data_IF_880588979507
#
_entry.id   IF_880588979507
#
_cell.length_a   1.000
_cell.length_b   1.000
_cell.length_c   1.000
_cell.angle_alpha   90.00
_cell.angle_beta   90.00
_cell.angle_gamma   90.00
#
_symmetry.space_group_name_H-M   'P 1'
#
loop_
_entity.id
_entity.type
_entity.pdbx_description
1 polymer ?
#
# COMPACT_ATOMS: atom_id res chain seq x y z
N UNK A 1 13.28 -3.00 21.02
CA UNK A 1 13.38 -3.28 19.44
C UNK A 1 14.27 -3.27 18.96
N UNK A 2 14.81 -4.44 18.60
CA UNK A 2 15.36 -4.44 16.88
C UNK A 2 15.28 -3.30 16.08
N UNK A 3 16.29 -2.47 15.69
CA UNK A 3 16.03 -1.19 14.85
C UNK A 3 15.45 -1.92 13.52
N UNK A 4 15.56 -1.33 11.74
CA UNK A 4 15.00 -1.60 10.97
C UNK A 4 16.00 -2.33 10.02
N UNK A 5 15.47 -3.77 9.52
CA UNK A 5 16.59 -4.48 8.75
C UNK A 5 16.45 -4.09 7.31
N UNK A 6 17.75 -3.66 6.90
CA UNK A 6 18.06 -3.82 5.60
C UNK A 6 18.77 -4.59 4.82
N UNK A 7 18.17 -5.25 3.92
CA UNK A 7 18.91 -6.08 2.56
C UNK A 7 19.43 -5.59 1.65
N UNK A 8 20.25 -5.22 0.96
CA UNK A 8 21.02 -5.37 -0.56
C UNK A 8 20.92 -6.37 -1.37
N UNK A 9 20.06 -6.47 -2.47
CA UNK A 9 20.58 -7.31 -3.69
C UNK A 9 19.14 -8.07 -3.98
N UNK A 10 18.89 -8.90 -4.12
CA UNK A 10 17.49 -9.40 -5.16
C UNK A 10 16.49 -10.07 -4.07
N UNK A 11 15.28 -9.53 -4.61
CA UNK A 11 14.47 -9.96 -3.44
C UNK A 11 13.69 -11.01 -3.08
N UNK A 12 13.85 -11.73 -4.39
CA UNK A 12 12.94 -13.07 -4.32
C UNK A 12 14.42 -14.31 -3.50
N UNK A 13 15.61 -13.93 -3.48
CA UNK A 13 16.82 -14.72 -2.54
C UNK A 13 16.71 -14.13 -1.31
N UNK A 14 17.04 -12.72 -1.09
CA UNK A 14 17.06 -12.18 0.02
C UNK A 14 15.90 -12.35 0.96
N UNK A 15 14.48 -12.39 0.32
CA UNK A 15 13.36 -13.34 1.13
C UNK A 15 13.37 -14.55 1.53
N UNK A 16 13.94 -15.19 0.93
CA UNK A 16 14.16 -17.01 1.61
C UNK A 16 14.77 -16.64 3.10
N UNK A 17 16.03 -15.55 3.46
CA UNK A 17 16.09 -15.39 5.16
C UNK A 17 15.04 -14.76 6.27
N UNK A 18 14.18 -14.21 5.26
CA UNK A 18 12.62 -13.83 6.39
C UNK A 18 12.13 -15.02 7.20
N UNK A 19 11.82 -15.15 8.16
CA UNK A 19 11.15 -16.22 8.78
C UNK A 19 9.69 -16.73 8.31
N UNK A 20 9.14 -17.62 8.50
CA UNK A 20 7.83 -17.81 7.76
C UNK A 20 7.01 -17.09 8.80
N UNK A 21 5.60 -16.49 8.30
CA UNK A 21 5.03 -15.83 8.98
C UNK A 21 5.12 -14.88 10.02
N UNK A 22 6.34 -14.27 9.72
CA UNK A 22 6.74 -12.64 10.30
C UNK A 22 6.51 -11.52 9.92
N UNK A 23 5.68 -11.11 8.85
CA UNK A 23 5.17 -10.13 8.28
C UNK A 23 4.00 -9.52 8.28
N UNK A 24 3.78 -8.58 9.04
CA UNK A 24 2.21 -8.52 9.21
C UNK A 24 1.38 -7.43 8.39
N UNK A 25 2.47 -7.21 7.44
CA UNK A 25 2.16 -6.24 6.34
C UNK A 25 3.45 -5.86 5.01
N UNK A 26 2.82 -6.49 3.71
CA UNK A 26 4.03 -5.87 2.71
C UNK A 26 3.19 -4.58 2.40
N UNK A 27 4.10 -3.91 2.31
CA UNK A 27 3.82 -2.52 0.92
C UNK A 27 4.69 -1.87 0.65
N UNK A 28 4.48 -2.33 -0.98
CA UNK A 28 5.87 -2.14 -1.94
C UNK A 28 5.29 -1.30 -3.11
N UNK A 29 6.11 -0.76 -3.92
CA UNK A 29 6.40 -0.34 -5.51
C UNK A 29 7.19 -1.03 -6.37
N UNK A 30 6.37 -2.18 -7.00
CA UNK A 30 7.05 -3.01 -7.80
C UNK A 30 7.55 -2.81 -8.76
N UNK A 31 8.66 -2.58 -9.23
CA UNK A 31 8.97 -2.50 -10.96
C UNK A 31 7.93 -3.13 -11.79
N UNK A 32 7.49 -1.93 -12.45
CA UNK A 32 6.39 -2.72 -13.61
C UNK A 32 6.95 -2.66 -15.43
N UNK A 33 7.75 -2.80 -15.39
CA UNK A 33 8.81 -2.79 -16.86
C UNK A 33 8.14 -2.01 -17.83
N UNK A 34 7.85 -1.14 -17.08
CA UNK A 34 6.99 -0.01 -18.43
C UNK A 34 8.11 0.96 -18.74
N UNK A 35 9.14 1.35 -18.12
CA UNK A 35 10.01 2.19 -18.66
C UNK A 35 11.83 1.32 -19.35
N UNK A 36 12.27 2.41 -19.62
CA UNK A 36 13.89 1.61 -20.32
C UNK A 36 14.56 1.91 -18.36
N UNK A 37 14.47 2.22 -17.53
CA UNK A 37 15.10 2.01 -16.44
C UNK A 37 15.57 1.19 -16.01
N UNK A 38 17.38 1.33 -15.83
CA UNK A 38 17.51 -0.64 -14.63
C UNK A 38 16.96 -1.10 -14.14
N UNK A 39 16.89 -0.20 -13.12
CA UNK A 39 15.72 -0.78 -11.72
C UNK A 39 14.53 -1.20 -12.24
N UNK A 40 14.06 -0.79 -13.27
CA UNK A 40 12.52 -1.02 -13.76
C UNK A 40 12.61 -2.61 -14.73
N UNK A 41 12.55 -3.56 -14.20
CA UNK A 41 13.30 -4.78 -14.61
C UNK A 41 11.85 -5.80 -13.55
N UNK A 42 11.04 -6.23 -14.48
CA UNK A 42 10.12 -7.04 -14.06
C UNK A 42 10.51 -8.27 -12.58
N UNK A 43 9.80 -8.09 -11.51
CA UNK A 43 10.06 -9.21 -11.04
C UNK A 43 8.95 -10.71 -11.68
N UNK A 44 9.42 -11.76 -11.35
CA UNK A 44 8.78 -13.16 -11.20
C UNK A 44 7.49 -13.32 -10.46
N UNK A 45 6.27 -12.51 -10.77
CA UNK A 45 5.13 -12.63 -9.82
C UNK A 45 4.21 -14.30 -9.70
N UNK A 46 5.12 -15.51 -9.69
CA UNK A 46 4.80 -16.79 -9.31
C UNK A 46 5.81 -16.72 -8.19
N UNK A 47 6.90 -16.50 -8.66
CA UNK A 47 7.63 -16.88 -7.26
C UNK A 47 8.02 -15.57 -6.24
N UNK A 48 7.64 -14.51 -6.66
CA UNK A 48 6.85 -13.50 -5.65
C UNK A 48 5.66 -14.04 -4.55
N UNK A 49 4.70 -14.50 -5.07
CA UNK A 49 3.63 -14.81 -4.45
C UNK A 49 3.90 -16.25 -3.64
N UNK A 50 5.00 -17.02 -4.22
CA UNK A 50 5.43 -17.98 -3.26
C UNK A 50 6.15 -17.66 -1.91
N UNK A 51 6.62 -16.21 -2.07
CA UNK A 51 6.98 -15.69 -0.93
C UNK A 51 6.40 -15.27 -0.13
N UNK A 52 5.90 -14.10 -0.47
CA UNK A 52 4.80 -13.46 -0.14
C UNK A 52 3.99 -14.50 1.04
N UNK A 53 2.91 -15.47 0.58
CA UNK A 53 2.26 -16.60 1.18
C UNK A 53 2.97 -17.11 2.40
N UNK A 54 4.59 -17.43 2.05
CA UNK A 54 5.40 -17.72 3.05
C UNK A 54 5.67 -16.81 4.25
N UNK A 55 6.34 -15.81 4.23
CA UNK A 55 6.69 -15.02 4.72
C UNK A 55 5.31 -13.94 6.06
N UNK A 56 4.64 -13.23 4.85
CA UNK A 56 3.09 -13.19 5.39
C UNK A 56 2.25 -13.95 6.11
N UNK A 57 2.01 -13.36 7.60
CA UNK A 57 1.26 -13.72 8.47
C UNK A 57 -0.30 -14.24 7.87
N UNK A 58 -0.92 -15.36 8.46
CA UNK A 58 -2.30 -15.64 7.57
C UNK A 58 -2.76 -14.34 7.78
N UNK A 59 -3.74 -13.60 8.30
CA UNK A 59 -3.81 -12.09 8.57
C UNK A 59 -3.43 -11.15 8.33
N UNK A 60 -2.37 -11.54 7.32
CA UNK A 60 -0.83 -9.99 6.93
C UNK A 60 -2.16 -9.78 5.81
N UNK A 61 -1.67 -7.92 5.27
CA UNK A 61 -2.04 -7.56 4.66
C UNK A 61 -0.79 -7.48 3.20
N UNK A 62 -1.21 -7.39 2.08
CA UNK A 62 -0.14 -7.36 1.09
C UNK A 62 -0.95 -5.93 0.14
N UNK A 63 0.09 -4.80 0.09
CA UNK A 63 -0.24 -3.54 -0.08
C UNK A 63 0.35 -3.33 -1.62
N UNK A 64 -0.10 -3.64 -2.97
CA UNK A 64 1.29 -2.96 -4.27
C UNK A 64 0.61 -2.29 -4.64
N UNK A 65 1.47 -0.59 -5.13
CA UNK A 65 1.12 -0.28 -5.93
C UNK A 65 1.34 -0.41 -7.50
N UNK A 66 0.41 -0.10 -8.22
CA UNK A 66 0.61 -0.28 -9.61
C UNK A 66 0.17 0.75 -10.42
N UNK A 67 0.17 0.55 -11.61
CA UNK A 67 -0.30 1.28 -12.67
C UNK A 67 -0.54 0.33 -14.07
N UNK A 68 -1.81 0.71 -14.78
CA UNK A 68 -2.00 0.22 -16.11
C UNK A 68 -0.89 -0.35 -17.29
N UNK A 69 -0.50 -1.42 -18.16
CA UNK A 69 -0.79 -2.24 -17.73
C UNK A 69 -0.83 -3.49 -16.68
N UNK A 70 0.39 -2.88 -15.95
CA UNK A 70 0.98 -3.80 -14.98
C UNK A 70 -0.48 -4.19 -13.71
N UNK A 71 -1.19 -3.41 -13.42
CA UNK A 71 -2.15 -3.32 -12.73
C UNK A 71 -3.39 -4.98 -12.91
N UNK A 72 -3.16 -4.79 -14.26
CA UNK A 72 -4.45 -6.05 -14.65
C UNK A 72 -3.61 -7.45 -14.65
N UNK A 73 -2.04 -7.18 -14.97
CA UNK A 73 -1.03 -8.39 -14.78
C UNK A 73 -1.49 -9.03 -13.42
N UNK A 74 -1.03 -7.52 -12.52
CA UNK A 74 -0.67 -8.08 -10.91
C UNK A 74 -1.96 -8.68 -10.32
N UNK A 75 -3.19 -8.22 -10.63
CA UNK A 75 -4.31 -9.16 -10.20
C UNK A 75 -4.65 -10.17 -10.55
N UNK A 76 -4.51 -10.11 -12.02
CA UNK A 76 -5.08 -11.42 -12.52
C UNK A 76 -4.07 -12.42 -12.37
N UNK A 77 -2.67 -12.17 -11.83
CA UNK A 77 -1.90 -13.00 -11.00
C UNK A 77 -2.01 -13.96 -9.58
N UNK A 78 -3.08 -13.64 -8.94
CA UNK A 78 -3.62 -13.93 -8.33
C UNK A 78 -4.59 -13.08 -7.49
N UNK A 79 -5.76 -13.41 -8.20
CA UNK A 79 -7.17 -13.11 -8.16
C UNK A 79 -7.68 -13.21 -7.24
N UNK A 80 -7.36 -15.04 -6.56
CA UNK A 80 -7.45 -15.66 -5.29
C UNK A 80 -7.90 -15.02 -3.95
N UNK A 81 -6.44 -13.84 -4.16
CA UNK A 81 -6.07 -13.44 -2.63
C UNK A 81 -6.79 -11.50 -2.81
N UNK A 82 -6.80 -10.84 -4.10
CA UNK A 82 -7.37 -9.88 -4.59
C UNK A 82 -8.67 -9.54 -3.83
N UNK A 83 -8.65 -8.04 -3.09
CA UNK A 83 -9.87 -8.10 -2.46
C UNK A 83 -10.62 -6.62 -3.44
N UNK A 84 -9.99 -5.74 -2.66
CA UNK A 84 -10.21 -4.53 -3.47
C UNK A 84 -8.86 -3.43 -3.75
N UNK A 85 -9.17 -2.07 -4.18
CA UNK A 85 -8.31 -1.68 -4.59
C UNK A 85 -8.49 0.07 -3.54
N UNK A 86 -7.42 0.91 -3.62
CA UNK A 86 -7.42 2.28 -3.36
C UNK A 86 -7.19 2.79 -4.52
N UNK A 87 -7.15 4.36 -4.96
CA UNK A 87 -6.58 5.19 -6.03
C UNK A 87 -6.91 6.11 -5.14
N UNK A 88 -4.59 6.28 -5.26
CA UNK A 88 -4.21 7.59 -4.94
C UNK A 88 -4.11 8.70 -6.17
N UNK A 89 -4.96 9.44 -5.85
CA UNK A 89 -5.30 10.78 -6.93
C UNK A 89 -3.82 11.97 -6.51
N UNK A 90 -2.87 11.80 -7.15
CA UNK A 90 -1.85 12.69 -7.37
C UNK A 90 -2.39 14.55 -7.68
N UNK A 91 -1.73 15.52 -7.22
CA UNK A 91 -1.57 16.85 -7.49
C UNK A 91 -1.11 17.04 -8.50
N UNK A 92 -0.33 16.29 -9.26
CA UNK A 92 0.10 16.84 -10.42
C UNK A 92 -0.11 16.08 -11.42
N UNK A 93 -0.95 15.43 -12.69
CA UNK A 93 -0.59 14.90 -13.98
C UNK A 93 0.76 14.43 -13.86
N UNK A 94 0.70 13.77 -14.52
CA UNK A 94 2.44 12.92 -15.47
C UNK A 94 1.36 12.70 -17.25
N UNK A 95 2.46 12.55 -17.94
CA UNK A 95 2.25 11.87 -19.35
C UNK A 95 2.32 12.88 -19.97
N UNK A 96 2.74 14.54 -20.27
CA UNK A 96 2.46 15.17 -21.26
C UNK A 96 3.10 14.78 -22.33
N UNK A 97 4.14 14.11 -22.77
CA UNK A 97 4.09 14.12 -24.10
C UNK A 97 3.65 13.43 -24.77
N UNK A 98 2.33 12.83 -23.94
CA UNK A 98 1.27 12.17 -25.11
C UNK A 98 -0.18 12.94 -24.47
N UNK A 99 0.19 14.00 -24.52
CA UNK A 99 -1.65 14.55 -23.74
C UNK A 99 -2.05 15.22 -25.30
N UNK A 100 -2.10 14.66 -26.29
CA UNK A 100 -2.35 15.05 -27.76
C UNK A 100 -2.83 13.81 -28.27
N UNK A 101 -2.47 12.75 -27.09
CA UNK A 101 -3.08 11.33 -27.63
C UNK A 101 -3.91 10.80 -27.02
N UNK A 102 -3.80 10.94 -25.43
CA UNK A 102 -4.63 10.33 -24.63
C UNK A 102 -4.13 11.07 -23.43
N UNK A 103 -5.22 11.05 -22.33
CA UNK A 103 -5.46 11.75 -20.88
C UNK A 103 -4.67 11.64 -20.31
N UNK A 104 -3.98 12.67 -19.53
CA UNK A 104 -2.98 13.03 -18.37
C UNK A 104 -3.27 11.70 -17.18
N UNK A 105 -2.40 11.27 -17.22
CA UNK A 105 -2.44 9.96 -15.85
C UNK A 105 -2.28 11.03 -14.05
N UNK A 106 -3.38 10.94 -13.55
CA UNK A 106 -3.43 12.07 -12.29
C UNK A 106 -3.74 10.75 -11.09
N UNK A 107 -3.31 10.11 -11.44
CA UNK A 107 -3.61 8.34 -10.57
C UNK A 107 -2.93 7.49 -10.50
N UNK A 108 -2.75 6.35 -9.43
CA UNK A 108 -1.97 5.15 -9.36
C UNK A 108 -3.03 4.34 -8.48
N UNK A 109 -2.97 3.06 -8.82
CA UNK A 109 -3.84 2.41 -8.18
C UNK A 109 -2.63 1.82 -6.44
N UNK A 110 -3.50 1.22 -5.59
CA UNK A 110 -3.05 0.60 -4.76
C UNK A 110 -3.74 -0.85 -4.60
N UNK A 111 -3.31 -1.75 -4.84
CA UNK A 111 -4.14 -3.33 -4.76
C UNK A 111 -4.24 -3.82 -3.52
N UNK A 112 -5.17 -3.97 -2.97
CA UNK A 112 -5.08 -4.98 -1.67
C UNK A 112 -5.14 -6.39 -1.69
N UNK A 113 -4.43 -7.25 -1.23
CA UNK A 113 -4.60 -8.94 -1.20
C UNK A 113 -4.35 -9.22 0.30
N UNK A 114 -4.87 -10.38 0.55
CA UNK A 114 -5.38 -11.10 1.94
C UNK A 114 -5.90 -12.23 1.69
N UNK A 115 -4.94 -12.91 2.50
CA UNK A 115 -5.87 -14.43 2.79
C UNK A 115 -7.45 -14.67 3.51
N UNK A 116 -6.66 -14.32 4.91
CA UNK A 116 -7.79 -13.65 6.07
C UNK A 116 -8.03 -12.40 6.58
N UNK A 117 -8.89 -11.82 6.71
CA UNK A 117 -9.28 -10.39 6.84
C UNK A 117 -7.88 -9.61 7.85
N UNK A 118 -7.26 -9.07 7.37
CA UNK A 118 -6.50 -8.37 8.30
C UNK A 118 -6.77 -7.20 9.27
N UNK A 119 -5.67 -6.88 10.04
CA UNK A 119 -5.79 -5.52 10.64
C UNK A 119 -6.34 -4.60 10.02
N UNK A 120 -7.55 -3.98 9.95
CA UNK A 120 -8.00 -2.59 9.43
C UNK A 120 -8.36 -1.55 10.38
N UNK A 121 -7.79 -0.67 10.66
CA UNK A 121 -7.64 0.81 11.62
C UNK A 121 -8.61 1.87 10.15
N UNK A 122 -9.50 1.81 9.96
CA UNK A 122 -10.14 2.68 9.53
C UNK A 122 -9.72 4.47 10.12
N UNK A 123 -9.15 4.83 8.94
CA UNK A 123 -8.90 6.82 9.51
C UNK A 123 -9.30 7.52 9.23
N UNK A 124 -10.48 7.29 10.36
CA UNK A 124 -11.22 8.66 10.32
C UNK A 124 -11.08 9.50 9.66
N UNK A 125 -12.11 10.85 9.23
CA UNK A 125 -12.35 11.99 9.32
C UNK A 125 -13.20 12.79 10.06
N UNK A 126 -12.52 13.67 11.17
CA UNK A 126 -13.65 14.52 11.84
C UNK A 126 -14.16 15.61 11.26
N UNK A 127 -14.95 16.11 11.93
CA UNK A 127 -15.53 17.93 12.31
C UNK A 127 -16.00 18.09 11.05
N UNK A 128 -16.55 17.02 10.03
CA UNK A 128 -18.03 17.53 9.17
C UNK A 128 -19.12 17.50 9.59
N UNK A 129 -20.37 18.22 8.54
CA UNK A 129 -21.76 18.35 9.26
C UNK A 129 -22.40 17.29 9.72
N UNK A 130 -23.34 17.44 11.13
CA UNK A 130 -23.71 16.28 11.77
C UNK A 130 -24.41 15.26 11.00
N UNK A 131 -24.79 14.17 10.87
CA UNK A 131 -25.42 13.00 10.26
C UNK A 131 -26.37 12.36 11.55
N UNK A 132 -27.15 12.29 11.18
CA UNK A 132 -27.94 10.48 12.17
C UNK A 132 -28.57 10.07 11.08
N UNK A 133 -28.70 9.02 11.84
CA UNK A 133 -29.76 8.10 11.02
C UNK A 133 -30.37 7.07 12.25
N UNK A 134 -31.46 6.43 11.79
CA UNK A 134 -31.87 5.66 12.82
C UNK A 134 -32.42 4.91 11.54
N UNK A 135 -32.09 3.24 11.96
CA UNK A 135 -32.87 2.50 11.58
C UNK A 135 -33.27 1.04 12.19
N UNK A 136 -34.53 0.41 12.21
CA UNK A 136 -34.39 -0.34 13.24
C UNK A 136 -35.72 -1.92 12.15
N UNK A 137 -35.14 -2.87 12.37
CA UNK A 137 -35.67 -4.08 11.67
C UNK A 137 -35.63 -4.64 10.79
N UNK A 138 -35.81 -5.82 10.27
CA UNK A 138 -35.42 -6.47 8.68
C UNK A 138 -36.20 -5.58 7.74
N UNK A 139 -35.50 -5.50 6.44
CA UNK A 139 -35.60 -5.15 5.45
C UNK A 139 -35.68 -6.16 4.68
N UNK A 140 -37.01 -6.82 4.19
CA UNK A 140 -36.96 -7.63 3.28
C UNK A 140 -36.95 -7.36 2.37
N UNK A 141 -35.96 -8.27 1.48
CA UNK A 141 -35.68 -7.64 -0.32
C UNK A 141 -37.05 -8.05 -0.74
N UNK A 142 -37.27 -6.67 -1.31
CA UNK A 142 -38.64 -6.75 -2.09
C UNK A 142 -38.04 -7.17 -3.60
N UNK A 143 -37.11 -8.42 -3.63
CA UNK A 143 -36.67 -8.72 -5.06
C UNK A 143 -35.48 -7.59 -5.61
N UNK A 144 -35.69 -6.37 -5.22
CA UNK A 144 -34.88 -5.09 -5.90
C UNK A 144 -33.43 -5.21 -5.10
N UNK A 145 -33.25 -5.23 -3.93
CA UNK A 145 -31.77 -5.63 -3.18
C UNK A 145 -30.67 -6.83 -3.42
N UNK A 146 -30.00 -6.55 -4.06
CA UNK A 146 -28.87 -7.35 -4.66
C UNK A 146 -28.04 -7.70 -3.47
N UNK A 147 -28.64 -7.04 -2.31
CA UNK A 147 -27.74 -7.66 -0.96
C UNK A 147 -28.37 -8.82 0.08
N UNK A 148 -29.36 -9.22 -0.58
CA UNK A 148 -30.43 -10.01 0.65
C UNK A 148 -31.00 -9.45 1.88
N UNK A 149 -31.01 -10.46 3.08
CA UNK A 149 -31.99 -9.80 4.06
C UNK A 149 -31.16 -9.53 4.93
N UNK A 150 -31.35 -8.16 5.04
CA UNK A 150 -30.62 -7.38 5.91
C UNK A 150 -31.04 -6.94 7.56
N UNK A 151 -30.44 -7.17 8.65
CA UNK A 151 -31.16 -6.64 9.89
C UNK A 151 -30.63 -5.51 9.91
N UNK A 152 -31.19 -4.26 10.39
CA UNK A 152 -31.42 -2.88 10.43
C UNK A 152 -31.71 -2.42 11.73
N UNK A 153 -29.95 -2.61 13.01
CA UNK A 153 -30.28 -2.20 14.47
C UNK A 153 -29.61 -1.31 14.62
N UNK A 154 -29.25 -0.25 13.89
CA UNK A 154 -28.47 0.91 14.11
C UNK A 154 -28.57 2.29 14.47
N UNK A 155 -28.32 3.37 15.14
CA UNK A 155 -28.31 4.13 15.67
C UNK A 155 -26.98 5.55 15.57
N UNK A 156 -26.93 5.75 14.15
CA UNK A 156 -25.74 6.72 13.64
C UNK A 156 -25.97 8.45 14.47
N UNK A 157 -25.29 8.93 14.54
CA UNK A 157 -25.20 10.48 15.14
C UNK A 157 -23.78 10.46 15.36
N UNK A 158 -23.38 11.41 14.51
CA UNK A 158 -21.72 11.46 13.86
C UNK A 158 -21.25 12.44 13.25
N UNK A 159 -20.23 13.46 14.12
CA UNK A 159 -19.05 14.47 12.34
C UNK A 159 -18.17 13.79 11.51
N UNK A 160 -18.25 12.47 12.25
CA UNK A 160 -16.70 11.82 11.55
C UNK A 160 -17.49 11.14 10.61
N UNK A 161 -16.74 10.21 9.42
CA UNK A 161 -16.74 9.92 8.50
C UNK A 161 -15.38 8.91 8.07
N UNK A 162 -16.28 7.85 7.60
CA UNK A 162 -15.03 6.44 7.09
C UNK A 162 -14.25 7.30 5.59
N UNK A 163 -13.22 6.49 5.81
CA UNK A 163 -12.82 6.72 4.51
C UNK A 163 -13.21 6.67 3.38
N UNK A 164 -12.81 7.26 2.34
CA UNK A 164 -13.36 6.76 0.73
C UNK A 164 -12.33 6.38 -0.03
N UNK A 165 -12.23 5.37 -0.90
CA UNK A 165 -11.22 4.68 -1.62
C UNK A 165 -10.45 5.49 -2.69
N UNK A 166 -10.76 6.71 -2.37
CA UNK A 166 -9.93 7.81 -2.96
C UNK A 166 -8.98 8.40 -2.34
N UNK A 167 -8.04 8.54 -2.18
CA UNK A 167 -6.71 9.19 -1.70
C UNK A 167 -5.78 9.95 -1.97
N UNK A 168 -5.74 11.39 -1.81
CA UNK A 168 -5.47 12.76 -2.21
C UNK A 168 -4.22 13.08 -1.70
N UNK A 169 -3.08 12.88 -2.11
CA UNK A 169 -2.07 12.85 -1.38
C UNK A 169 -0.74 13.70 -2.51
N UNK A 170 0.07 14.53 -1.91
CA UNK A 170 0.88 15.31 -3.06
C UNK A 170 2.18 14.39 -3.10
N UNK A 171 2.69 14.11 -4.42
CA UNK A 171 3.71 13.52 -4.63
C UNK A 171 4.96 14.28 -4.03
N UNK A 172 4.95 15.83 -3.46
CA UNK A 172 5.88 16.31 -3.06
C UNK A 172 6.83 17.52 -4.60
N UNK A 173 7.77 18.56 -3.75
CA UNK A 173 8.83 19.07 -4.47
C UNK A 173 9.70 17.38 -5.60
N UNK A 174 9.62 17.86 -7.03
CA UNK A 174 10.54 17.34 -7.75
C UNK A 174 11.99 17.41 -7.14
N UNK A 175 12.58 18.73 -6.78
CA UNK A 175 14.13 18.99 -6.48
C UNK A 175 14.20 17.99 -5.73
N UNK A 176 14.02 17.73 -4.74
CA UNK A 176 14.28 16.92 -3.24
C UNK A 176 13.65 15.81 -3.27
N UNK A 177 13.46 14.92 -4.42
CA UNK A 177 13.20 13.26 -4.45
C UNK A 177 14.28 12.93 -4.59
N UNK A 178 14.53 11.77 -3.68
CA UNK A 178 15.75 11.18 -3.74
C UNK A 178 15.49 9.80 -4.87
N UNK A 179 14.55 9.08 -5.18
CA UNK A 179 14.49 8.74 -6.10
C UNK A 179 13.12 9.17 -7.02
N UNK A 180 13.05 8.82 -8.50
CA UNK A 180 12.13 9.38 -9.48
C UNK A 180 11.05 8.82 -9.03
N UNK A 181 10.28 7.62 -8.83
CA UNK A 181 9.06 6.98 -8.33
C UNK A 181 8.95 7.03 -6.97
N UNK A 182 9.68 7.93 -6.29
CA UNK A 182 9.36 8.10 -5.07
C UNK A 182 8.41 8.38 -4.40
N UNK A 183 7.76 7.55 -3.08
CA UNK A 183 6.53 7.64 -2.95
C UNK A 183 6.25 8.42 -1.92
N UNK A 184 4.97 9.12 -1.41
CA UNK A 184 5.00 10.63 -0.31
C UNK A 184 5.23 9.75 0.91
N UNK A 185 5.46 9.85 1.81
CA UNK A 185 5.60 9.55 3.19
C UNK A 185 4.33 9.24 4.11
N UNK A 186 3.80 10.78 3.85
CA UNK A 186 2.67 10.74 4.78
C UNK A 186 0.98 10.07 4.02
N UNK A 187 1.55 9.38 2.34
CA UNK A 187 0.43 8.39 1.96
C UNK A 187 0.70 6.81 2.37
N UNK A 188 2.30 7.02 2.91
CA UNK A 188 2.67 5.60 3.29
C UNK A 188 2.42 5.20 4.65
N UNK A 189 2.42 6.54 5.40
CA UNK A 189 2.08 5.80 6.71
C UNK A 189 0.12 6.25 6.97
N UNK A 190 -0.28 6.58 5.93
CA UNK A 190 -1.79 6.64 6.07
C UNK A 190 -2.02 4.98 5.54
N UNK A 191 -1.46 3.94 4.55
CA UNK A 191 -1.44 2.44 4.81
C UNK A 191 -1.03 1.56 5.70
N UNK A 192 0.37 2.52 6.64
CA UNK A 192 0.42 1.37 7.36
C UNK A 192 0.00 1.54 8.76
N UNK A 193 -0.40 2.37 8.76
CA UNK A 193 -1.09 2.70 9.93
C UNK A 193 -2.58 2.12 9.65
N UNK A 194 -3.64 2.06 8.67
CA UNK A 194 -4.74 1.05 8.25
C UNK A 194 -5.06 -0.52 8.24
N UNK A 195 -3.53 -0.63 8.41
CA UNK A 195 -3.05 -2.25 7.82
C UNK A 195 -2.57 -2.90 8.94
N UNK A 196 -1.86 -1.78 10.27
CA UNK A 196 -0.83 -2.67 11.14
C UNK A 196 -0.94 -2.15 12.23
N UNK A 197 -0.63 -2.45 13.50
CA UNK A 197 -0.57 -1.86 14.60
C UNK A 197 0.75 -1.48 15.31
N UNK A 198 1.03 -0.46 16.21
CA UNK A 198 2.32 -0.30 16.82
C UNK A 198 3.12 -1.47 17.18
N UNK A 199 4.39 -1.33 16.64
CA UNK A 199 5.64 -2.65 17.30
C UNK A 199 5.54 -3.96 15.77
N UNK A 200 4.61 -3.71 15.10
CA UNK A 200 3.80 -4.76 13.75
C UNK A 200 4.84 -4.25 12.56
N UNK A 201 5.45 -5.61 12.19
CA UNK A 201 6.48 -5.86 10.78
C UNK A 201 6.27 -5.63 9.03
N UNK A 202 6.91 -4.65 9.02
CA UNK A 202 6.09 -4.04 7.62
C UNK A 202 7.44 -4.35 6.43
N UNK A 203 7.01 -4.96 5.38
CA UNK A 203 8.33 -5.68 4.48
C UNK A 203 7.68 -4.77 3.23
N UNK A 204 9.06 -3.80 2.58
CA UNK A 204 9.17 -3.58 1.45
C UNK A 204 9.91 -3.88 0.81
N UNK A 205 9.83 -4.97 -0.25
CA UNK A 205 10.97 -5.83 -0.92
C UNK A 205 10.95 -4.70 -2.54
N UNK A 206 10.89 -3.71 -2.20
CA UNK A 206 11.64 -2.75 -3.58
C UNK A 206 11.98 -1.45 -2.95
N UNK A 207 12.51 -1.07 -1.79
CA UNK A 207 12.37 -0.44 -0.56
C UNK A 207 12.81 1.29 -1.51
N UNK A 208 13.23 1.67 -2.74
CA UNK A 208 14.27 2.36 -3.51
C UNK A 208 14.80 3.07 -2.18
N UNK A 209 14.74 4.64 -1.85
CA UNK A 209 15.05 5.18 -1.41
C UNK A 209 14.52 5.40 0.29
N UNK A 210 14.05 4.21 0.09
CA UNK A 210 13.69 4.36 2.09
C UNK A 210 12.24 4.81 2.67
N UNK A 211 11.01 5.10 1.38
CA UNK A 211 10.06 5.89 1.78
C UNK A 211 9.03 5.12 2.90
N UNK A 212 9.09 4.00 2.76
CA UNK A 212 8.24 3.05 3.60
C UNK A 212 9.20 2.85 4.69
N UNK A 213 10.57 2.79 4.62
CA UNK A 213 11.31 2.71 6.17
C UNK A 213 10.95 3.66 7.22
N UNK A 214 11.11 5.20 6.35
CA UNK A 214 10.68 6.64 7.39
C UNK A 214 8.98 6.12 7.74
N UNK A 215 8.34 5.96 6.96
CA UNK A 215 7.06 5.82 7.00
C UNK A 215 6.50 4.98 8.38
N UNK A 216 7.13 3.79 8.67
CA UNK A 216 7.07 3.13 9.56
C UNK A 216 8.06 3.37 10.65
N UNK A 217 9.07 4.01 10.50
CA UNK A 217 9.09 4.72 11.96
C UNK A 217 8.82 5.80 12.21
N UNK A 218 7.56 6.45 11.51
CA UNK A 218 7.15 7.59 12.19
C UNK A 218 5.74 7.23 12.77
N UNK A 219 5.68 5.85 12.48
CA UNK A 219 4.16 5.19 12.98
C UNK A 219 4.67 4.48 14.29
N UNK A 220 6.08 4.41 14.36
CA UNK A 220 6.35 3.00 15.49
C UNK A 220 6.25 1.36 15.03
N UNK A 221 6.26 0.82 13.97
CA UNK A 221 6.18 0.02 13.19
C UNK A 221 7.86 -0.60 12.67
N UNK A 222 8.05 -2.31 12.70
CA UNK A 222 8.88 -2.55 12.61
C UNK A 222 9.01 -2.88 10.92
N UNK A 223 10.26 -2.74 10.56
CA UNK A 223 10.25 -2.24 9.03
C UNK A 223 11.65 -3.23 8.69
N UNK A 224 11.48 -4.16 7.44
CA UNK A 224 12.35 -5.07 6.79
C UNK A 224 12.60 -4.53 5.52
N UNK A 225 13.76 -3.62 4.87
CA UNK A 225 13.66 -3.48 3.25
C UNK A 225 14.67 -4.17 2.58
N UNK A 226 13.95 -4.06 1.19
CA UNK A 226 15.20 -4.96 0.15
C UNK A 226 15.28 -3.83 -0.92
N UNK A 227 16.89 -3.56 -1.07
CA UNK A 227 16.58 -2.80 -2.04
C UNK A 227 18.01 -3.70 -3.05
N UNK A 228 17.93 -3.76 -4.54
CA UNK A 228 18.43 -4.38 -5.59
C UNK A 228 19.56 -3.35 -6.04
N UNK A 229 19.30 -2.16 -6.57
CA UNK A 229 20.48 -1.11 -6.52
C UNK A 229 21.12 -0.39 -5.02
N UNK A 230 22.77 -0.51 -5.32
CA UNK A 230 23.40 -0.22 -4.51
C UNK A 230 23.47 0.99 -3.95
N UNK A 231 23.09 1.74 -4.54
CA UNK A 231 23.24 3.15 -4.57
C UNK A 231 21.70 3.73 -3.72
N UNK A 232 20.74 3.50 -4.32
CA UNK A 232 19.53 3.16 -3.80
C UNK A 232 19.56 2.28 -2.19
N UNK A 233 19.94 1.40 -2.36
CA UNK A 233 20.12 0.98 -0.84
C UNK A 233 20.63 1.64 0.14
N UNK A 234 21.92 2.74 -0.21
CA UNK A 234 22.86 3.21 0.42
C UNK A 234 21.63 4.47 0.73
N UNK A 235 21.25 5.06 0.34
CA UNK A 235 20.34 6.22 0.28
C UNK A 235 19.47 6.02 1.52
N UNK A 236 18.44 4.76 1.09
CA UNK A 236 17.78 4.35 2.04
C UNK A 236 18.02 4.12 3.45
N UNK A 237 19.38 3.52 3.55
CA UNK A 237 20.03 2.95 4.86
C UNK A 237 20.23 4.59 5.51
N UNK A 238 20.99 5.20 4.72
CA UNK A 238 21.18 6.74 5.58
C UNK A 238 20.03 7.56 5.78
N UNK A 239 19.26 7.45 4.95
CA UNK A 239 17.59 8.34 5.37
C UNK A 239 17.12 7.73 6.69
N UNK A 240 17.03 6.19 6.83
CA UNK A 240 16.43 5.57 7.93
C UNK A 240 17.40 5.52 9.18
N UNK A 241 18.96 5.49 9.31
CA UNK A 241 19.29 5.22 9.93
C UNK A 241 19.61 6.70 10.71
N UNK A 242 19.45 8.40 10.07
CA UNK A 242 19.46 9.17 10.03
C UNK A 242 18.27 10.19 10.49
N UNK A 243 17.39 8.91 10.70
CA UNK A 243 15.60 9.78 10.86
C UNK A 243 15.35 9.77 13.04
N UNK A 244 15.82 10.82 13.02
CA UNK A 244 15.25 11.65 14.50
C UNK A 244 13.72 11.01 14.40
N UNK A 245 13.46 10.55 15.47
CA UNK A 245 11.87 10.85 15.91
C UNK A 245 11.22 11.37 16.77
#
# INVERSE_FOLDING_TARGET
>A
MNGPTLLCGDCLELMSRIPDGSIDMVLSDLPYGTTRCRWDTPINLQELWKQYRRVVKENGAIVLFSAQPFTTELISSNKAMYRYEWIWKKTQPSGFMNAKKMPLRIHENIEIFYRKPPTYNPQMTHGHQRKTATAYGTRESDGSSCYGREERNYTYDSTDRYPVDVLRYSTGDKAKRLHPTQKPVDLLEYLVKTYTNTGETVLDNCMGAGSTGVACLNTGREFVGIELDLEYYQIAKERIEKHEI
#
